data_IF_608679207150
#
_entry.id   IF_608679207150
#
_cell.length_a   1.000
_cell.length_b   1.000
_cell.length_c   1.000
_cell.angle_alpha   90.00
_cell.angle_beta   90.00
_cell.angle_gamma   90.00
#
_symmetry.space_group_name_H-M   'P 1'
#
loop_
_entity.id
_entity.type
_entity.pdbx_description
1 polymer ?
#
# COMPACT_ATOMS: atom_id res chain seq x y z
N UNK A 1 -8.71 -5.50 -14.76
CA UNK A 1 -8.49 -4.79 -13.57
C UNK A 1 -9.16 -3.77 -12.67
N UNK A 2 -9.02 -3.96 -11.66
CA UNK A 2 -10.38 -2.79 -11.17
C UNK A 2 -8.95 -1.79 -10.58
N UNK A 3 -9.57 -0.45 -10.87
CA UNK A 3 -8.61 0.40 -9.91
C UNK A 3 -9.46 0.85 -8.61
N UNK A 4 -8.35 0.14 -7.74
CA UNK A 4 -9.07 0.29 -6.29
C UNK A 4 -8.49 1.75 -5.38
N UNK A 5 -7.21 1.92 -5.60
CA UNK A 5 -6.96 3.95 -5.12
C UNK A 5 -6.53 4.22 -6.13
N UNK A 6 -6.71 5.82 -6.44
CA UNK A 6 -6.37 6.93 -7.82
C UNK A 6 -5.58 8.06 -6.85
N UNK A 7 -4.75 7.98 -7.67
CA UNK A 7 -4.04 9.33 -7.37
C UNK A 7 -3.33 9.21 -5.79
N UNK A 8 -3.46 8.29 -5.20
CA UNK A 8 -3.22 7.94 -3.51
C UNK A 8 -2.03 8.40 -3.17
N UNK A 9 -1.86 9.40 -2.39
CA UNK A 9 -0.72 9.92 -1.45
C UNK A 9 -1.22 9.04 -0.14
N UNK A 10 0.26 8.58 0.33
CA UNK A 10 0.40 8.25 1.54
C UNK A 10 0.87 8.95 2.42
N UNK A 11 1.81 10.41 1.96
CA UNK A 11 1.80 11.35 3.38
C UNK A 11 1.04 11.62 3.72
N UNK A 12 0.05 12.11 2.80
CA UNK A 12 -1.76 12.86 2.96
C UNK A 12 -2.34 12.18 4.27
N UNK A 13 -2.76 10.89 3.91
CA UNK A 13 -3.24 9.82 4.24
C UNK A 13 -2.59 9.26 5.47
N UNK A 14 -1.40 9.75 5.82
CA UNK A 14 -1.06 8.66 7.14
C UNK A 14 -0.77 10.16 7.73
N UNK A 15 -1.34 11.12 8.02
CA UNK A 15 -1.13 12.49 8.20
C UNK A 15 0.30 12.81 9.35
N UNK A 16 1.26 12.04 8.71
CA UNK A 16 2.75 12.52 9.12
C UNK A 16 3.71 11.60 9.16
N UNK A 17 5.27 11.41 9.15
CA UNK A 17 5.91 10.46 9.01
C UNK A 17 5.66 8.93 10.13
N UNK A 18 6.04 7.94 9.71
CA UNK A 18 6.34 6.51 10.77
C UNK A 18 4.85 6.05 11.30
N UNK A 19 3.82 6.34 10.39
CA UNK A 19 2.64 6.01 10.80
C UNK A 19 2.01 5.19 9.93
N UNK A 20 1.69 4.17 9.93
CA UNK A 20 0.94 2.97 9.11
C UNK A 20 -0.03 3.10 8.55
N UNK A 21 -0.23 3.25 6.89
CA UNK A 21 -1.91 3.41 6.64
C UNK A 21 -1.84 1.95 5.76
N UNK A 22 -2.78 1.25 6.56
CA UNK A 22 -3.28 -0.08 5.78
C UNK A 22 -4.59 0.22 4.75
N UNK A 23 -4.61 -0.29 3.38
CA UNK A 23 -6.02 -0.13 2.76
C UNK A 23 -6.02 -2.06 2.31
N UNK A 24 -7.28 -2.00 2.25
CA UNK A 24 -7.62 -3.18 2.37
C UNK A 24 -9.12 -3.34 1.31
N UNK A 25 -8.66 -4.26 0.01
CA UNK A 25 -9.74 -4.32 -0.91
C UNK A 25 -10.42 -5.99 -1.09
N UNK A 26 -11.24 -5.84 -1.53
CA UNK A 26 -12.22 -7.16 -1.66
C UNK A 26 -11.86 -7.60 -3.21
N UNK A 27 -11.58 -8.93 -3.71
CA UNK A 27 -11.45 -9.42 -4.76
C UNK A 27 -11.88 -10.57 -4.76
N UNK A 28 -12.73 -10.63 -6.51
CA UNK A 28 -12.68 -11.87 -6.66
C UNK A 28 -12.07 -12.45 -7.57
N UNK A 29 -11.40 -13.46 -7.10
CA UNK A 29 -10.63 -14.15 -7.95
C UNK A 29 -11.43 -15.50 -8.60
N UNK A 30 -11.27 -15.78 -9.77
CA UNK A 30 -11.97 -16.74 -10.84
C UNK A 30 -10.42 -17.70 -11.54
N UNK A 31 -9.44 -17.28 -11.34
CA UNK A 31 -8.94 -18.27 -12.64
C UNK A 31 -7.55 -18.40 -11.91
N UNK A 32 -7.49 -18.37 -10.19
CA UNK A 32 -6.72 -18.29 -9.14
C UNK A 32 -5.36 -17.78 -9.32
N UNK A 33 -5.60 -16.74 -10.23
CA UNK A 33 -4.34 -15.43 -10.52
C UNK A 33 -4.68 -14.37 -9.85
N UNK A 34 -4.05 -13.48 -8.88
CA UNK A 34 -4.57 -12.38 -8.33
C UNK A 34 -3.29 -11.55 -9.20
N UNK A 35 -3.70 -10.62 -9.78
CA UNK A 35 -3.21 -9.43 -10.51
C UNK A 35 -3.23 -8.00 -9.64
N UNK A 36 -2.32 -7.21 -8.89
CA UNK A 36 -1.85 -6.48 -8.57
C UNK A 36 -1.07 -5.75 -9.35
N UNK A 37 -1.59 -4.49 -9.70
CA UNK A 37 -0.81 -3.42 -10.70
C UNK A 37 -0.56 -2.10 -9.54
N UNK A 38 0.88 -1.27 -10.39
CA UNK A 38 1.08 -0.71 -8.91
C UNK A 38 1.50 0.61 -9.91
N UNK A 39 0.69 1.93 -10.79
CA UNK A 39 1.24 2.35 -11.45
C UNK A 39 1.11 4.11 -11.46
N UNK A 40 2.64 4.49 -11.60
CA UNK A 40 3.07 5.46 -10.94
C UNK A 40 3.38 6.94 -12.90
N UNK A 41 2.09 7.54 -12.89
CA UNK A 41 2.82 8.44 -13.83
C UNK A 41 3.50 9.93 -13.93
N UNK A 42 3.99 9.78 -12.54
CA UNK A 42 4.84 10.61 -12.23
C UNK A 42 6.61 10.52 -12.74
N UNK A 43 6.87 11.44 -13.14
CA UNK A 43 8.55 11.54 -13.33
C UNK A 43 9.25 11.67 -11.96
N UNK A 44 9.83 10.38 -11.62
CA UNK A 44 10.78 9.87 -10.23
C UNK A 44 11.78 10.97 -10.55
N UNK A 45 12.26 11.51 -9.36
CA UNK A 45 14.01 11.88 -9.61
C UNK A 45 15.10 11.08 -8.49
N UNK A 46 16.16 10.98 -8.90
CA UNK A 46 17.55 10.12 -8.78
C UNK A 46 18.20 10.75 -7.85
N UNK A 47 18.21 12.22 -7.77
CA UNK A 47 19.49 12.94 -7.31
C UNK A 47 18.96 14.29 -6.63
N UNK A 48 19.60 14.43 -5.25
CA UNK A 48 19.77 15.85 -4.57
C UNK A 48 20.60 16.63 -5.16
N UNK A 49 20.49 17.94 -5.94
CA UNK A 49 20.04 18.90 -5.16
C UNK A 49 18.53 19.27 -4.37
N UNK A 50 17.63 18.90 -4.94
CA UNK A 50 16.63 19.24 -4.52
C UNK A 50 15.35 18.02 -4.28
N UNK A 51 14.59 17.73 -3.38
CA UNK A 51 13.49 16.87 -2.91
C UNK A 51 13.03 16.86 -3.57
N UNK A 52 12.92 15.36 -4.97
CA UNK A 52 11.77 15.38 -5.93
C UNK A 52 10.93 14.30 -5.74
N UNK A 53 10.12 13.93 -6.47
CA UNK A 53 8.99 12.77 -6.10
C UNK A 53 9.86 11.25 -6.51
N UNK A 54 9.36 10.52 -5.55
CA UNK A 54 9.52 9.22 -5.48
C UNK A 54 8.43 8.71 -5.68
N UNK A 55 8.85 7.13 -6.51
CA UNK A 55 7.88 6.65 -7.35
C UNK A 55 6.82 5.76 -6.04
N UNK A 56 6.00 5.10 -6.47
CA UNK A 56 5.08 4.23 -5.74
C UNK A 56 5.80 3.66 -4.47
N UNK A 57 5.03 3.85 -3.00
CA UNK A 57 5.69 3.03 -2.27
C UNK A 57 5.00 2.02 -1.51
N UNK A 58 5.20 0.91 -1.30
CA UNK A 58 4.70 0.11 -0.94
C UNK A 58 5.39 -0.74 0.70
N UNK A 59 5.19 -1.06 1.65
CA UNK A 59 5.42 -1.71 2.37
C UNK A 59 5.37 -3.30 2.74
N UNK A 60 4.06 -3.61 2.25
CA UNK A 60 3.53 -5.08 2.67
C UNK A 60 2.31 -5.23 2.05
N UNK A 61 2.01 -6.53 1.22
CA UNK A 61 0.88 -7.16 0.92
C UNK A 61 0.25 -8.00 1.28
N UNK A 62 -0.88 -8.07 1.90
CA UNK A 62 -1.13 -9.52 2.66
C UNK A 62 -2.29 -9.86 2.04
N UNK A 63 -2.73 -11.17 1.24
CA UNK A 63 -3.53 -11.57 1.27
C UNK A 63 -4.55 -12.78 2.31
N UNK A 64 -5.63 -12.60 2.31
CA UNK A 64 -6.77 -13.09 3.09
C UNK A 64 -7.94 -13.49 2.18
N UNK A 65 -8.34 -15.29 2.39
CA UNK A 65 -9.41 -15.62 1.91
C UNK A 65 -10.54 -15.33 2.57
N UNK A 66 -11.34 -15.02 2.73
CA UNK A 66 -12.61 -14.64 2.78
C UNK A 66 -13.54 -15.47 3.86
N UNK A 67 -12.96 -16.84 3.11
CA UNK A 67 -13.85 -18.08 3.67
C UNK A 67 -13.27 -18.91 4.91
N UNK A 68 -11.77 -18.82 5.12
CA UNK A 68 -11.21 -19.04 6.31
C UNK A 68 -11.26 -17.33 6.80
N UNK A 69 -11.72 -18.28 8.56
CA UNK A 69 -12.09 -16.77 9.38
C UNK A 69 -11.03 -16.22 9.92
N UNK A 70 -10.95 -15.32 10.76
CA UNK A 70 -9.83 -14.13 11.14
C UNK A 70 -8.77 -14.12 11.46
N UNK A 71 -7.86 -15.02 11.02
CA UNK A 71 -6.42 -15.80 10.97
C UNK A 71 -5.54 -14.86 10.31
N UNK A 72 -6.03 -14.02 9.48
CA UNK A 72 -5.42 -13.39 8.19
C UNK A 72 -5.95 -11.29 7.71
N UNK A 73 -5.26 -10.21 7.86
CA UNK A 73 -5.35 -9.78 7.96
C UNK A 73 -3.73 -8.61 8.84
N UNK A 74 -3.25 -7.65 7.99
CA UNK A 74 -2.22 -6.05 8.50
C UNK A 74 -3.00 -5.92 10.40
N UNK A 75 -2.14 -6.43 10.77
CA UNK A 75 -1.96 -6.14 12.27
C UNK A 75 -1.63 -4.60 12.24
N UNK A 76 -2.60 -4.32 12.83
CA UNK A 76 -2.86 -2.61 13.09
C UNK A 76 -1.55 -2.10 13.96
N UNK A 77 -0.35 -2.14 13.89
CA UNK A 77 0.89 -2.73 15.11
C UNK A 77 0.57 -1.42 15.89
N UNK A 78 0.77 -1.33 17.25
CA UNK A 78 0.95 0.02 17.99
C UNK A 78 2.41 0.53 17.80
N UNK A 79 2.58 1.84 17.71
CA UNK A 79 3.98 2.32 17.31
C UNK A 79 5.11 1.43 17.95
N UNK A 80 5.96 1.08 16.76
CA UNK A 80 7.28 0.40 16.80
C UNK A 80 8.22 1.56 17.10
N UNK A 81 8.23 2.12 18.80
CA UNK A 81 9.31 3.23 18.80
C UNK A 81 10.22 2.19 19.23
N UNK A 82 11.07 2.19 18.63
CA UNK A 82 12.35 1.96 18.25
C UNK A 82 13.42 2.40 17.78
N UNK A 83 13.70 3.99 17.43
CA UNK A 83 14.97 3.76 17.35
C UNK A 83 15.27 4.24 18.49
#
# INVERSE_FOLDING_TARGET
GELFLRDFNIKEEANGTLKPVVKEAVANVTDNVLEIRLYWAGKGTALIPARGSYGPLISAISMCHTSQGPQCGAEKTKRHTKY
#
